data_IF_904256525216
#
_entry.id   IF_904256525216
#
_cell.length_a   1.000
_cell.length_b   1.000
_cell.length_c   1.000
_cell.angle_alpha   90.00
_cell.angle_beta   90.00
_cell.angle_gamma   90.00
#
_symmetry.space_group_name_H-M   'P 1'
#
loop_
_entity.id
_entity.type
_entity.pdbx_description
1 polymer ?
#
# COMPACT_ATOMS: atom_id res chain seq x y z
N UNK A 1 14.16 -45.95 -24.18
CA UNK A 1 13.80 -44.62 -23.44
C UNK A 1 12.34 -44.43 -22.42
N UNK A 2 11.60 -44.29 -23.75
CA UNK A 2 9.89 -44.59 -23.12
C UNK A 2 9.84 -46.24 -22.68
N UNK A 3 9.88 -47.18 -22.96
CA UNK A 3 9.64 -48.36 -22.23
C UNK A 3 9.96 -48.69 -20.65
N UNK A 4 11.32 -47.63 -20.03
CA UNK A 4 11.49 -47.12 -18.40
C UNK A 4 10.92 -46.24 -18.31
N UNK A 5 10.32 -45.78 -19.08
CA UNK A 5 9.67 -44.28 -18.49
C UNK A 5 8.25 -44.96 -17.89
N UNK A 6 7.28 -45.82 -18.83
CA UNK A 6 6.46 -46.32 -18.51
C UNK A 6 6.14 -47.25 -17.75
N UNK A 7 7.30 -48.31 -17.38
CA UNK A 7 7.47 -48.73 -16.22
C UNK A 7 7.41 -48.28 -14.69
N UNK A 8 8.49 -47.41 -15.11
CA UNK A 8 8.97 -46.10 -13.64
C UNK A 8 7.08 -45.70 -13.19
N UNK A 9 6.47 -45.04 -14.38
CA UNK A 9 6.04 -44.37 -14.05
C UNK A 9 4.25 -44.89 -13.67
N UNK A 10 4.42 -46.32 -14.08
CA UNK A 10 3.39 -47.27 -13.41
C UNK A 10 3.78 -47.80 -11.89
N UNK A 11 4.99 -48.17 -11.49
CA UNK A 11 4.96 -48.60 -10.32
C UNK A 11 5.02 -47.28 -9.58
N UNK A 12 5.40 -46.40 -9.49
CA UNK A 12 5.44 -45.10 -9.16
C UNK A 12 4.06 -44.36 -8.71
N UNK A 13 3.19 -44.53 -9.74
CA UNK A 13 1.67 -44.54 -9.30
C UNK A 13 0.84 -45.39 -8.47
N UNK A 14 1.20 -46.52 -8.50
CA UNK A 14 0.44 -47.50 -7.61
C UNK A 14 1.37 -47.41 -6.05
N UNK A 15 2.56 -46.62 -6.29
CA UNK A 15 3.13 -46.89 -4.79
C UNK A 15 2.81 -45.66 -4.24
N UNK A 16 2.23 -44.96 -4.88
CA UNK A 16 1.88 -43.41 -4.34
C UNK A 16 0.21 -43.77 -3.67
N UNK A 17 -0.08 -44.35 -4.76
CA UNK A 17 -1.81 -44.59 -4.12
C UNK A 17 -1.56 -45.79 -2.47
N UNK A 18 -0.42 -46.98 -2.24
CA UNK A 18 -0.39 -47.70 -1.19
C UNK A 18 0.18 -46.61 -0.08
N UNK A 19 0.50 -45.41 -0.32
CA UNK A 19 1.66 -44.77 0.44
C UNK A 19 1.47 -43.30 0.54
N UNK A 20 -0.28 -42.89 0.29
CA UNK A 20 -0.97 -41.35 0.75
C UNK A 20 -0.25 -40.52 1.49
N UNK A 21 0.08 -41.00 2.66
CA UNK A 21 1.10 -40.12 3.63
C UNK A 21 2.32 -39.67 3.10
N UNK A 22 3.02 -40.61 2.69
CA UNK A 22 4.58 -40.32 2.43
C UNK A 22 4.27 -40.00 0.93
N UNK A 23 3.89 -40.03 0.36
CA UNK A 23 3.25 -39.36 -0.99
C UNK A 23 2.75 -37.86 -1.03
N UNK A 24 1.91 -37.62 -0.19
CA UNK A 24 1.87 -36.20 0.39
C UNK A 24 3.29 -34.92 0.91
N UNK A 25 4.22 -35.74 1.51
CA UNK A 25 5.00 -35.26 2.44
C UNK A 25 6.05 -35.32 0.81
N UNK A 26 6.11 -35.94 0.02
CA UNK A 26 7.13 -35.79 -1.37
C UNK A 26 6.62 -34.55 -2.40
N UNK A 27 5.55 -34.51 -2.35
CA UNK A 27 4.71 -33.74 -3.07
C UNK A 27 4.72 -32.42 -2.49
N UNK A 28 4.55 -32.24 -1.43
CA UNK A 28 5.04 -30.79 -0.87
C UNK A 28 6.17 -30.32 -0.68
N UNK A 29 7.47 -31.05 -0.57
CA UNK A 29 8.66 -30.86 -1.18
C UNK A 29 8.60 -30.67 -2.10
N UNK A 30 8.14 -31.56 -3.40
CA UNK A 30 8.38 -30.96 -4.64
C UNK A 30 7.92 -29.74 -5.12
N UNK A 31 6.46 -29.59 -4.15
CA UNK A 31 5.99 -27.95 -4.93
C UNK A 31 7.06 -27.04 -3.95
N UNK A 32 7.41 -27.41 -3.38
CA UNK A 32 8.63 -26.06 -2.23
C UNK A 32 9.37 -26.22 -3.36
N UNK A 33 9.95 -26.76 -3.44
CA UNK A 33 11.32 -26.59 -4.53
C UNK A 33 11.27 -26.30 -6.07
N UNK A 34 9.86 -26.20 -6.39
CA UNK A 34 9.58 -25.80 -7.85
C UNK A 34 9.31 -24.20 -7.81
N UNK A 35 8.37 -24.00 -6.40
CA UNK A 35 7.82 -22.51 -6.09
C UNK A 35 9.53 -22.07 -5.50
N UNK A 36 10.34 -22.74 -5.36
CA UNK A 36 11.55 -22.10 -4.79
C UNK A 36 12.29 -21.47 -6.05
N UNK A 37 12.69 -22.61 -7.34
CA UNK A 37 13.26 -22.32 -8.13
C UNK A 37 12.64 -21.11 -9.28
N UNK A 38 11.62 -21.15 -9.39
CA UNK A 38 10.76 -19.94 -10.31
C UNK A 38 10.63 -18.88 -9.56
N UNK A 39 11.10 -18.44 -8.12
CA UNK A 39 10.47 -17.29 -7.76
C UNK A 39 12.37 -16.96 -7.56
N UNK A 40 13.54 -17.50 -7.70
CA UNK A 40 14.53 -17.72 -8.42
C UNK A 40 15.24 -17.10 -9.42
N UNK A 41 14.24 -17.87 -10.42
CA UNK A 41 14.20 -17.44 -11.80
C UNK A 41 13.81 -16.03 -12.28
N UNK A 42 12.27 -15.91 -11.53
CA UNK A 42 12.24 -14.28 -11.74
C UNK A 42 12.60 -13.55 -11.46
N UNK A 43 12.90 -13.64 -9.82
CA UNK A 43 14.30 -12.52 -9.37
C UNK A 43 15.63 -12.20 -10.43
N UNK A 44 16.40 -13.28 -10.75
CA UNK A 44 17.26 -13.29 -11.88
C UNK A 44 16.30 -11.99 -13.52
N UNK A 45 15.28 -12.82 -13.79
CA UNK A 45 14.67 -12.53 -14.62
C UNK A 45 15.03 -10.71 -14.81
N UNK A 46 14.15 -10.59 -13.23
CA UNK A 46 13.91 -9.04 -13.18
C UNK A 46 15.40 -8.06 -12.78
N UNK A 47 16.32 -8.89 -12.05
CA UNK A 47 18.10 -8.23 -12.54
C UNK A 47 18.32 -7.99 -13.65
N UNK A 48 18.06 -9.01 -14.59
CA UNK A 48 18.95 -8.89 -16.17
C UNK A 48 18.13 -8.25 -16.58
N UNK A 49 16.75 -7.48 -16.43
CA UNK A 49 15.93 -6.76 -16.92
C UNK A 49 15.88 -5.43 -17.11
N UNK A 50 17.16 -5.63 -16.02
CA UNK A 50 16.98 -3.77 -15.16
C UNK A 50 18.87 -3.42 -15.60
N UNK A 51 18.89 -2.79 -16.66
CA UNK A 51 19.88 -2.65 -17.16
C UNK A 51 21.74 -2.54 -15.89
N UNK A 52 22.54 -2.69 -16.20
CA UNK A 52 23.85 -2.38 -15.76
C UNK A 52 24.28 -1.49 -14.63
N UNK A 53 23.36 -0.02 -14.75
CA UNK A 53 23.09 0.77 -14.06
C UNK A 53 23.04 0.77 -12.89
N UNK A 54 21.94 0.20 -12.57
CA UNK A 54 21.12 -0.03 -10.60
C UNK A 54 22.22 -0.87 -9.83
N UNK A 55 23.76 0.22 -9.69
CA UNK A 55 24.02 -0.94 -8.41
C UNK A 55 23.41 -0.76 -7.28
N UNK A 56 22.37 -0.76 -6.94
CA UNK A 56 21.79 -0.55 -5.66
C UNK A 56 20.60 -1.47 -5.03
N UNK A 57 19.99 -1.96 -6.26
CA UNK A 57 18.72 -2.72 -6.55
C UNK A 57 17.25 -2.38 -6.13
N UNK A 58 17.71 -1.04 -6.20
CA UNK A 58 16.41 -0.23 -5.63
C UNK A 58 15.61 0.22 -7.31
N UNK A 59 14.08 0.07 -6.70
CA UNK A 59 13.21 0.13 -8.10
C UNK A 59 13.61 1.52 -8.74
N UNK A 60 14.05 1.47 -10.07
CA UNK A 60 13.96 3.13 -11.07
C UNK A 60 12.70 4.08 -10.81
N UNK A 61 11.68 3.53 -9.97
CA UNK A 61 10.09 4.57 -10.17
C UNK A 61 10.15 5.05 -8.53
N UNK A 62 11.48 4.75 -7.51
CA UNK A 62 11.85 5.17 -6.00
C UNK A 62 12.26 6.20 -6.26
N UNK A 63 11.75 7.34 -5.79
CA UNK A 63 12.59 8.93 -5.50
C UNK A 63 12.83 8.94 -4.03
N UNK A 64 13.95 8.20 -3.54
CA UNK A 64 14.72 7.91 -2.41
C UNK A 64 15.15 9.25 -2.25
N UNK A 65 15.27 9.25 -0.66
CA UNK A 65 15.76 10.28 0.17
C UNK A 65 17.58 10.17 0.25
N UNK A 66 17.76 11.45 0.61
CA UNK A 66 19.26 11.53 0.86
C UNK A 66 19.92 11.08 2.03
N UNK A 67 19.31 10.65 2.72
CA UNK A 67 19.44 10.26 4.52
C UNK A 67 19.05 8.87 4.53
N UNK A 68 20.38 8.33 4.42
CA UNK A 68 20.50 6.21 4.58
C UNK A 68 20.26 5.67 6.09
N UNK A 69 19.43 6.68 6.51
CA UNK A 69 19.40 6.36 8.05
C UNK A 69 17.49 5.99 7.83
N UNK A 70 17.48 4.86 8.99
CA UNK A 70 15.93 4.63 9.04
C UNK A 70 15.15 5.79 9.83
N UNK A 71 16.02 6.55 10.77
CA UNK A 71 15.19 7.41 11.97
C UNK A 71 15.11 8.30 10.98
N UNK A 72 13.79 8.93 11.35
CA UNK A 72 13.66 10.24 10.58
C UNK A 72 13.37 10.20 9.00
N UNK A 73 13.34 9.60 8.61
CA UNK A 73 13.13 8.89 7.18
C UNK A 73 11.44 8.55 7.10
N UNK A 74 10.52 8.96 6.11
CA UNK A 74 9.52 8.85 5.42
C UNK A 74 9.53 8.09 4.28
N UNK A 75 8.76 7.07 3.49
CA UNK A 75 8.51 6.33 2.22
C UNK A 75 6.99 6.90 2.18
N UNK A 76 6.39 7.70 1.11
CA UNK A 76 5.31 7.86 0.57
C UNK A 76 5.13 6.66 -0.58
N UNK A 77 3.88 5.78 -0.52
CA UNK A 77 3.65 5.08 -1.29
C UNK A 77 2.12 6.23 -1.80
N UNK A 78 2.14 5.88 -3.14
CA UNK A 78 1.28 7.64 -3.59
C UNK A 78 0.81 6.38 -5.46
N UNK A 79 -0.37 6.77 -5.27
CA UNK A 79 -1.56 6.29 -6.16
C UNK A 79 -0.76 7.31 -7.79
N UNK A 80 -0.35 5.87 -8.29
CA UNK A 80 -0.54 6.92 -9.82
C UNK A 80 0.77 7.66 -10.36
N UNK A 81 1.14 8.03 -11.68
CA UNK A 81 2.34 9.00 -11.41
C UNK A 81 2.15 9.93 -11.70
N UNK A 82 0.47 10.79 -11.52
CA UNK A 82 0.39 12.03 -11.93
C UNK A 82 0.55 12.60 -10.49
N UNK A 83 0.35 11.78 -9.12
CA UNK A 83 0.24 13.02 -8.23
C UNK A 83 2.10 12.21 -7.77
N UNK A 84 2.35 10.93 -7.92
CA UNK A 84 3.63 10.81 -8.11
C UNK A 84 4.44 11.92 -7.76
N UNK A 85 4.21 12.34 -9.48
CA UNK A 85 5.21 13.51 -10.02
C UNK A 85 5.01 15.00 -8.98
N UNK A 86 3.86 15.05 -8.97
CA UNK A 86 3.50 16.28 -7.50
C UNK A 86 4.18 16.30 -6.37
N UNK A 87 4.49 15.04 -6.08
CA UNK A 87 4.92 14.17 -4.77
C UNK A 87 6.41 14.60 -4.49
N UNK A 88 6.88 13.99 -5.73
CA UNK A 88 8.35 14.09 -6.00
C UNK A 88 9.07 15.66 -6.15
N UNK A 89 8.68 16.47 -6.65
CA UNK A 89 8.56 17.77 -6.51
C UNK A 89 8.40 18.39 -5.24
N UNK A 90 7.20 18.17 -4.12
CA UNK A 90 7.12 18.58 -3.42
C UNK A 90 7.29 18.21 -2.15
N UNK A 91 8.32 17.09 -2.22
CA UNK A 91 9.00 16.58 -0.63
C UNK A 91 9.91 16.84 -0.47
N UNK A 92 10.17 16.96 1.04
CA UNK A 92 11.39 16.86 1.46
C UNK A 92 12.58 15.99 0.55
N UNK A 93 13.48 16.30 0.05
CA UNK A 93 14.24 15.43 -0.42
C UNK A 93 15.49 14.76 0.21
N UNK A 94 15.58 15.35 1.35
CA UNK A 94 16.75 15.21 2.66
C UNK A 94 16.25 13.88 3.37
N UNK A 95 15.17 13.83 3.95
CA UNK A 95 14.50 12.69 4.48
C UNK A 95 12.97 12.06 3.91
N UNK A 96 12.58 12.47 2.86
CA UNK A 96 11.35 11.74 2.10
C UNK A 96 11.48 11.46 1.03
N UNK A 97 11.05 9.95 0.80
CA UNK A 97 11.10 9.45 -0.21
C UNK A 97 9.79 8.90 -0.94
N UNK A 98 9.59 8.71 -2.47
CA UNK A 98 8.27 8.71 -3.16
C UNK A 98 8.29 7.48 -3.67
N UNK A 99 7.41 6.81 -3.51
CA UNK A 99 6.87 5.34 -5.04
C UNK A 99 5.81 5.48 -5.16
N UNK A 100 5.81 5.83 -6.29
CA UNK A 100 4.42 5.70 -7.30
C UNK A 100 4.10 4.38 -7.82
N UNK A 101 2.66 3.60 -7.58
CA UNK A 101 2.38 2.57 -7.75
C UNK A 101 1.13 2.69 -8.90
N UNK A 102 1.68 1.85 -9.39
CA UNK A 102 0.68 1.81 -11.27
C UNK A 102 -0.20 0.86 -11.06
N UNK A 103 -1.69 1.50 -11.27
CA UNK A 103 -2.81 0.46 -11.40
C UNK A 103 -3.30 -0.45 -10.19
N UNK A 104 -3.90 -1.46 -10.24
CA UNK A 104 -4.64 -1.86 -9.93
C UNK A 104 -3.44 -3.16 -8.74
N UNK A 105 -3.08 -2.99 -7.64
CA UNK A 105 -2.20 -4.14 -6.77
C UNK A 105 -2.59 -4.92 -6.99
N UNK A 106 -2.07 -6.30 -6.81
CA UNK A 106 -2.93 -8.05 -6.81
C UNK A 106 -3.25 -7.81 -5.09
N UNK A 107 -4.49 -8.69 -5.18
CA UNK A 107 -5.20 -8.79 -3.67
C UNK A 107 -4.16 -10.04 -3.01
N UNK A 108 -3.67 -9.60 -2.32
CA UNK A 108 -2.37 -10.86 -1.63
C UNK A 108 -3.41 -11.90 -0.14
N UNK A 109 -4.55 -11.39 -0.19
CA UNK A 109 -5.26 -11.70 0.91
C UNK A 109 -5.22 -13.01 0.58
N UNK A 110 -5.32 -14.69 1.46
CA UNK A 110 -5.15 -16.01 1.45
C UNK A 110 -5.91 -16.04 2.44
N UNK A 111 -7.17 -16.96 1.97
CA UNK A 111 -8.04 -17.47 3.45
C UNK A 111 -7.15 -18.69 3.83
N UNK A 112 -7.24 -18.25 5.14
CA UNK A 112 -6.36 -19.01 6.50
C UNK A 112 -7.46 -20.56 6.79
N UNK A 113 -8.98 -20.17 6.38
CA UNK A 113 -10.14 -21.37 6.36
C UNK A 113 -9.83 -21.97 5.83
N UNK A 114 -9.36 -21.74 4.44
CA UNK A 114 -9.41 -22.49 2.78
C UNK A 114 -8.76 -23.40 3.14
N UNK A 115 -7.32 -22.88 3.86
CA UNK A 115 -6.09 -24.09 4.54
C UNK A 115 -6.52 -25.21 5.31
N UNK A 116 -7.05 -24.74 6.40
CA UNK A 116 -7.45 -25.21 7.79
C UNK A 116 -8.87 -26.62 7.13
N UNK A 117 -9.48 -26.61 6.19
CA UNK A 117 -10.12 -27.32 5.42
C UNK A 117 -9.47 -28.86 5.24
N UNK A 118 -8.21 -29.14 5.15
CA UNK A 118 -8.00 -30.41 4.85
C UNK A 118 -6.59 -30.82 5.75
N UNK A 119 -7.43 -30.74 6.82
CA UNK A 119 -6.92 -31.34 7.87
C UNK A 119 -5.39 -31.12 8.83
N UNK A 120 -4.53 -30.96 7.84
CA UNK A 120 -3.12 -31.15 8.51
C UNK A 120 -2.23 -29.67 7.90
N UNK A 121 -3.16 -28.24 7.61
CA UNK A 121 -2.29 -27.25 7.12
C UNK A 121 -1.52 -26.79 7.67
N UNK A 122 -0.26 -27.29 7.85
CA UNK A 122 1.38 -26.66 8.09
C UNK A 122 1.31 -24.99 8.21
N UNK A 123 1.37 -23.94 9.23
CA UNK A 123 1.66 -22.65 8.55
C UNK A 123 1.87 -22.09 7.61
N UNK A 124 2.74 -22.84 7.44
CA UNK A 124 3.81 -23.21 6.17
C UNK A 124 3.25 -23.52 4.70
N UNK A 125 2.01 -23.82 4.48
CA UNK A 125 1.33 -23.78 3.30
C UNK A 125 0.73 -22.44 2.98
N UNK A 126 0.40 -21.95 4.44
CA UNK A 126 -0.10 -20.08 4.14
C UNK A 126 0.81 -19.56 3.74
N UNK A 127 1.85 -19.41 4.15
CA UNK A 127 2.77 -18.55 3.89
C UNK A 127 3.17 -18.91 2.75
N UNK A 128 3.43 -19.65 2.10
CA UNK A 128 4.20 -20.46 0.80
C UNK A 128 2.78 -19.89 -0.25
N UNK A 129 1.49 -20.11 -0.04
CA UNK A 129 0.55 -19.18 -0.71
C UNK A 129 0.46 -17.82 -0.68
N UNK A 130 0.94 -16.96 0.19
CA UNK A 130 0.90 -15.77 0.02
C UNK A 130 2.37 -15.07 -0.21
N UNK A 131 3.31 -15.85 -0.32
CA UNK A 131 4.44 -15.46 -1.06
C UNK A 131 4.41 -15.69 -2.32
N UNK A 132 3.89 -16.22 -2.67
CA UNK A 132 3.89 -16.81 -4.34
C UNK A 132 2.66 -16.04 -4.88
N UNK A 133 1.92 -15.31 -3.68
CA UNK A 133 1.09 -14.41 -5.11
C UNK A 133 1.90 -12.82 -4.47
N UNK A 134 2.24 -12.40 -3.46
CA UNK A 134 3.09 -11.26 -3.26
C UNK A 134 4.33 -10.96 -4.25
N UNK A 135 4.60 -11.84 -4.69
CA UNK A 135 5.64 -12.17 -6.03
C UNK A 135 5.34 -11.72 -6.88
N UNK A 136 3.95 -12.80 -7.75
CA UNK A 136 3.38 -12.43 -8.88
C UNK A 136 3.52 -11.22 -9.53
N UNK A 137 3.55 -10.21 -8.31
CA UNK A 137 2.98 -9.10 -8.15
C UNK A 137 4.16 -7.71 -8.76
N UNK A 138 4.58 -7.21 -9.69
CA UNK A 138 5.89 -5.94 -9.76
C UNK A 138 5.40 -5.33 -8.99
N UNK A 139 4.56 -4.99 -8.86
CA UNK A 139 4.40 -3.81 -8.22
C UNK A 139 4.77 -3.97 -6.55
N UNK A 140 3.88 -5.11 -6.03
CA UNK A 140 4.83 -5.75 -4.43
C UNK A 140 5.69 -6.28 -4.62
N UNK A 141 6.41 -6.57 -5.28
CA UNK A 141 7.82 -6.89 -5.50
C UNK A 141 8.65 -5.84 -5.43
N UNK A 142 8.17 -4.62 -5.94
CA UNK A 142 8.84 -3.41 -6.12
C UNK A 142 8.61 -2.62 -4.89
N UNK A 143 7.51 -2.68 -4.36
CA UNK A 143 7.36 -1.85 -2.93
C UNK A 143 8.47 -3.16 -1.66
N UNK A 144 8.16 -3.99 -1.61
CA UNK A 144 9.75 -4.57 -0.89
C UNK A 144 10.76 -4.40 -1.24
N UNK A 145 11.59 -4.40 -2.44
CA UNK A 145 12.75 -4.33 -2.62
C UNK A 145 12.82 -2.70 -2.21
N UNK A 146 11.53 -1.57 -2.34
CA UNK A 146 12.11 -0.04 -1.75
C UNK A 146 12.12 0.16 -0.31
N UNK A 147 11.11 -1.39 0.22
CA UNK A 147 11.51 -1.42 1.54
C UNK A 147 12.67 -2.02 2.37
N UNK A 148 13.20 -2.82 1.76
CA UNK A 148 14.53 -2.98 1.85
C UNK A 148 14.63 -4.68 2.62
N UNK A 149 12.97 -5.14 2.69
CA UNK A 149 13.22 -6.25 3.46
C UNK A 149 13.30 -7.29 2.94
N UNK A 150 13.31 -9.00 3.11
CA UNK A 150 13.10 -9.72 2.95
C UNK A 150 12.17 -10.66 3.00
N UNK A 151 11.09 -11.19 1.84
CA UNK A 151 9.71 -11.54 2.12
C UNK A 151 9.65 -13.38 2.75
N UNK A 152 11.01 -13.48 2.88
CA UNK A 152 11.24 -15.07 3.00
C UNK A 152 11.40 -15.26 4.20
N UNK A 153 11.91 -14.62 5.23
CA UNK A 153 11.91 -15.03 6.84
C UNK A 153 10.84 -14.46 6.98
N UNK A 154 11.38 -15.63 8.44
CA UNK A 154 9.51 -15.80 9.25
C UNK A 154 9.47 -14.79 10.32
N UNK A 155 10.46 -14.01 10.35
CA UNK A 155 10.52 -12.93 11.17
C UNK A 155 11.35 -11.53 10.82
N UNK A 156 10.78 -10.53 10.41
CA UNK A 156 11.25 -9.38 10.15
C UNK A 156 12.08 -8.79 10.92
N UNK A 157 13.65 -8.57 10.83
CA UNK A 157 14.38 -7.83 11.61
C UNK A 157 13.83 -6.47 11.50
N UNK A 158 13.32 -5.38 11.96
CA UNK A 158 13.24 -4.37 11.35
C UNK A 158 14.31 -3.14 11.50
N UNK A 159 15.60 -3.54 11.69
CA UNK A 159 16.84 -2.90 11.17
C UNK A 159 17.17 -2.50 10.10
N UNK A 160 16.85 -3.85 9.05
CA UNK A 160 17.02 -3.97 7.80
C UNK A 160 15.52 -2.81 6.95
N UNK A 161 15.01 -2.47 7.91
CA UNK A 161 13.74 -1.59 7.17
C UNK A 161 14.23 -0.42 6.98
N UNK A 162 13.96 0.49 5.74
CA UNK A 162 14.96 1.63 5.10
C UNK A 162 14.35 3.10 5.82
N UNK A 163 13.34 2.79 6.04
CA UNK A 163 11.95 3.73 6.10
C UNK A 163 11.41 4.06 8.04
N UNK A 164 11.57 4.71 8.35
CA UNK A 164 11.15 5.08 9.83
C UNK A 164 9.39 5.40 9.59
N UNK A 165 8.93 6.14 8.82
CA UNK A 165 7.84 5.63 8.60
C UNK A 165 7.09 5.43 6.94
N UNK A 166 5.92 4.92 7.17
CA UNK A 166 5.58 4.22 5.28
C UNK A 166 4.11 4.81 5.40
N UNK A 167 3.23 6.07 4.66
CA UNK A 167 2.60 6.81 3.86
C UNK A 167 2.08 6.23 3.43
N UNK A 168 0.77 5.92 3.22
CA UNK A 168 -0.06 5.43 1.85
C UNK A 168 -0.66 6.58 2.08
N UNK A 169 -0.14 6.88 0.68
CA UNK A 169 -1.17 8.29 0.22
C UNK A 169 -2.09 7.82 -1.64
N UNK A 170 -3.77 7.40 -1.05
CA UNK A 170 -4.25 7.18 -2.37
C UNK A 170 -5.56 8.60 -2.51
N UNK A 171 -5.65 8.53 -3.66
CA UNK A 171 -7.07 9.45 -3.82
C UNK A 171 -8.16 9.35 -3.12
N UNK A 172 -9.03 10.44 -3.03
CA UNK A 172 -10.06 10.28 -2.11
C UNK A 172 -11.50 10.08 -2.94
N UNK A 173 -10.99 8.57 -3.51
CA UNK A 173 -12.20 8.02 -4.61
C UNK A 173 -12.59 6.60 -4.26
N UNK A 174 -13.32 5.94 -4.89
CA UNK A 174 -13.48 4.34 -4.50
C UNK A 174 -12.43 3.66 -4.83
N UNK A 175 -11.84 3.87 -6.29
CA UNK A 175 -9.85 3.07 -6.29
C UNK A 175 -9.02 3.51 -5.56
N UNK A 176 -8.97 4.71 -4.96
CA UNK A 176 -8.09 5.20 -4.24
C UNK A 176 -8.47 4.32 -2.60
N UNK A 177 -9.18 4.42 -2.28
CA UNK A 177 -9.82 3.39 -0.86
C UNK A 177 -9.72 1.99 -1.49
N UNK A 178 -10.06 1.77 -2.38
CA UNK A 178 -9.40 -0.06 -3.18
C UNK A 178 -7.86 -0.41 -3.00
N UNK A 179 -7.12 0.66 -3.29
CA UNK A 179 -5.87 0.76 -3.48
C UNK A 179 -5.39 0.38 -2.14
N UNK A 180 -6.47 1.47 -0.93
CA UNK A 180 -5.59 1.66 0.17
C UNK A 180 -5.89 0.09 0.84
N UNK A 181 -7.27 -0.70 1.01
CA UNK A 181 -7.54 -1.52 1.05
C UNK A 181 -6.55 -3.13 1.01
N UNK A 182 -6.29 -2.85 -0.43
CA UNK A 182 -5.14 -3.62 -0.99
C UNK A 182 -3.69 -3.67 -0.38
N UNK A 183 -3.11 -2.54 -0.02
CA UNK A 183 -1.97 -2.43 0.61
C UNK A 183 -2.24 -2.57 2.22
N UNK A 184 -3.59 -2.01 2.83
CA UNK A 184 -3.35 -2.82 4.04
C UNK A 184 -3.43 -3.96 4.11
N UNK A 185 -4.07 -4.81 3.07
CA UNK A 185 -4.12 -6.29 3.13
C UNK A 185 -2.75 -7.32 2.85
N UNK A 186 -1.62 -6.48 1.99
CA UNK A 186 -0.60 -6.59 1.79
C UNK A 186 0.33 -6.58 3.07
N UNK A 187 0.39 -5.54 4.30
CA UNK A 187 0.92 -5.11 5.58
C UNK A 187 0.24 -6.30 6.56
N UNK A 188 -0.57 -6.81 6.12
CA UNK A 188 -1.50 -7.70 7.27
C UNK A 188 -1.36 -9.11 6.92
N UNK A 189 -0.27 -9.30 6.22
CA UNK A 189 0.71 -10.79 6.01
C UNK A 189 1.65 -10.81 6.80
N UNK A 190 1.61 -12.05 7.02
CA UNK A 190 2.88 -12.22 7.65
C UNK A 190 4.68 -12.48 6.20
N UNK A 191 5.60 -11.73 6.68
CA UNK A 191 6.10 -11.29 8.09
C UNK A 191 5.62 -9.64 8.13
N UNK A 192 4.84 -9.00 6.97
CA UNK A 192 4.83 -7.46 7.10
C UNK A 192 3.91 -6.92 8.21
N UNK A 193 3.49 -8.33 8.94
CA UNK A 193 2.26 -7.28 10.02
C UNK A 193 3.04 -7.03 11.06
N UNK A 194 4.20 -7.31 11.19
CA UNK A 194 5.40 -6.15 12.38
C UNK A 194 5.78 -5.06 12.18
N UNK A 195 5.31 -4.46 10.86
CA UNK A 195 5.28 -2.93 10.86
C UNK A 195 4.49 -2.12 11.49
N UNK A 196 2.66 -2.72 11.31
CA UNK A 196 1.68 -2.76 12.07
C UNK A 196 2.02 -2.20 13.09
N UNK A 197 2.21 -3.89 13.68
CA UNK A 197 2.43 -3.81 14.92
C UNK A 197 3.60 -3.30 15.61
N UNK A 198 4.37 -2.33 14.92
CA UNK A 198 5.91 -1.74 15.63
C UNK A 198 5.05 -0.06 15.10
N UNK A 199 4.10 0.08 14.97
CA UNK A 199 3.36 1.38 14.40
C UNK A 199 4.32 2.24 13.30
N UNK A 200 4.99 1.72 11.90
CA UNK A 200 5.56 2.27 11.14
C UNK A 200 4.62 2.41 10.11
N UNK A 201 3.09 1.79 9.81
CA UNK A 201 2.42 2.35 9.14
C UNK A 201 1.33 3.61 9.25
N UNK A 202 1.34 4.43 8.02
CA UNK A 202 0.34 5.64 8.15
C UNK A 202 -0.38 5.78 6.87
N UNK A 203 -1.74 6.46 7.56
CA UNK A 203 -2.39 6.76 6.23
C UNK A 203 -2.47 8.09 5.68
N UNK A 204 -2.00 8.64 5.13
CA UNK A 204 -1.90 10.38 4.71
C UNK A 204 -3.72 10.42 4.72
N UNK A 205 -3.67 11.93 4.77
CA UNK A 205 -5.31 12.59 5.09
C UNK A 205 -5.06 13.90 4.38
N UNK A 206 -5.09 13.66 2.54
CA UNK A 206 -4.76 15.08 2.23
C UNK A 206 -6.66 16.18 2.28
N UNK A 207 -6.48 17.41 2.03
CA UNK A 207 -7.81 17.68 1.99
C UNK A 207 -8.62 17.62 0.93
N UNK A 208 -9.97 17.55 1.16
CA UNK A 208 -10.88 17.24 -0.08
C UNK A 208 -11.16 18.59 -0.74
N UNK A 209 -11.37 19.74 -0.29
CA UNK A 209 -11.35 20.91 -0.88
C UNK A 209 -10.45 21.82 -0.49
N UNK A 210 -10.52 23.06 -1.38
CA UNK A 210 -10.02 24.50 -1.38
C UNK A 210 -10.86 25.28 -1.41
N UNK A 211 -11.25 26.40 -0.21
CA UNK A 211 -11.37 27.57 -0.93
C UNK A 211 -10.82 28.57 -0.71
N UNK A 212 -11.39 29.17 -2.30
CA UNK A 212 -10.12 30.35 -2.39
C UNK A 212 -10.70 32.01 -1.84
N UNK A 213 -9.73 32.26 -0.91
CA UNK A 213 -9.63 33.61 -0.11
C UNK A 213 -9.12 34.68 -1.04
N UNK A 214 -8.94 35.04 -2.03
CA UNK A 214 -7.67 36.34 -2.26
C UNK A 214 -6.48 35.18 -2.69
N UNK A 215 -5.21 35.93 -2.24
CA UNK A 215 -3.90 35.15 -2.66
C UNK A 215 -4.00 33.86 -1.69
N UNK A 216 -5.01 33.80 -0.60
CA UNK A 216 -4.00 32.64 -0.39
C UNK A 216 -6.00 31.54 0.01
N UNK A 217 -5.45 30.28 -0.08
CA UNK A 217 -6.45 28.99 0.02
C UNK A 217 -6.36 28.87 1.32
N UNK A 218 -7.52 28.39 1.71
CA UNK A 218 -8.55 27.74 2.98
C UNK A 218 -8.39 26.01 2.66
N UNK A 219 -7.43 25.37 2.73
CA UNK A 219 -8.13 23.67 2.90
C UNK A 219 -8.37 23.07 4.01
N UNK A 220 -9.80 22.58 3.36
CA UNK A 220 -10.30 21.59 4.12
C UNK A 220 -10.53 20.23 3.86
N UNK A 221 -10.46 19.30 5.25
CA UNK A 221 -10.23 18.31 5.32
C UNK A 221 -11.64 16.87 4.73
N UNK A 222 -13.12 17.35 4.86
CA UNK A 222 -13.81 17.03 4.36
C UNK A 222 -15.13 17.74 4.72
N UNK A 223 -16.43 17.06 4.16
CA UNK A 223 -17.82 17.99 4.15
C UNK A 223 -18.06 18.29 5.92
N UNK A 224 -17.94 17.93 6.23
CA UNK A 224 -18.19 17.88 7.98
C UNK A 224 -17.58 19.69 8.33
N UNK A 225 -16.13 19.46 8.49
CA UNK A 225 -15.51 20.78 8.32
C UNK A 225 -15.57 22.03 7.16
N UNK A 226 -15.97 21.42 5.76
CA UNK A 226 -16.28 22.43 4.97
C UNK A 226 -17.87 22.96 5.91
N UNK A 227 -18.86 22.49 6.23
CA UNK A 227 -19.87 22.90 6.71
C UNK A 227 -20.21 23.66 8.10
N UNK A 228 -18.97 23.44 8.48
CA UNK A 228 -18.38 24.19 10.10
C UNK A 228 -18.22 25.53 9.44
N UNK A 229 -17.18 25.22 8.57
CA UNK A 229 -16.36 26.71 7.86
C UNK A 229 -17.31 27.49 7.47
N UNK A 230 -18.53 27.16 6.41
CA UNK A 230 -19.45 27.85 5.91
C UNK A 230 -20.54 27.95 6.79
N UNK A 231 -21.00 27.55 8.15
CA UNK A 231 -21.34 27.95 9.03
C UNK A 231 -20.91 29.19 10.18
N UNK A 232 -19.27 28.87 10.53
CA UNK A 232 -18.44 30.07 10.91
C UNK A 232 -18.67 31.47 10.27
N UNK A 233 -18.78 31.35 9.03
CA UNK A 233 -18.22 32.87 8.54
C UNK A 233 -19.79 33.08 7.74
N UNK A 234 -21.01 32.49 8.09
CA UNK A 234 -21.97 33.41 8.30
C UNK A 234 -23.06 33.19 9.45
N UNK A 235 -23.21 35.15 9.70
CA UNK A 235 -24.03 35.58 10.71
C UNK A 235 -25.02 34.83 10.66
N UNK A 236 -26.34 34.66 9.68
CA UNK A 236 -27.74 34.14 9.65
C UNK A 236 -27.56 32.85 9.41
N UNK A 237 -27.04 32.06 9.03
CA UNK A 237 -26.77 30.61 9.68
C UNK A 237 -26.83 29.92 11.03
N UNK A 238 -26.30 30.71 11.53
CA UNK A 238 -25.71 30.31 13.00
C UNK A 238 -27.19 30.78 14.08
N UNK A 239 -28.40 31.56 13.42
CA UNK A 239 -29.32 32.27 13.75
C UNK A 239 -30.90 30.95 13.94
N UNK A 240 -30.13 29.69 12.29
CA UNK A 240 -31.51 28.98 12.02
C UNK A 240 -30.99 28.00 12.22
N UNK A 241 -32.07 27.00 12.73
CA UNK A 241 -32.24 26.22 13.16
C UNK A 241 -31.59 24.37 12.16
N UNK A 242 -30.72 23.86 12.23
CA UNK A 242 -29.59 23.18 11.60
C UNK A 242 -30.37 21.96 11.15
N UNK A 243 -31.24 21.72 9.69
CA UNK A 243 -31.87 20.99 9.06
C UNK A 243 -33.08 21.50 8.50
N UNK A 244 -33.52 22.77 8.87
CA UNK A 244 -34.36 23.86 8.30
C UNK A 244 -34.56 23.80 6.61
N UNK A 245 -36.09 24.07 6.57
CA UNK A 245 -35.77 24.57 4.91
C UNK A 245 -34.99 25.67 4.30
N UNK A 246 -35.06 26.50 5.22
CA UNK A 246 -34.62 27.92 5.64
C UNK A 246 -32.87 27.70 6.03
N UNK A 247 -32.77 26.71 6.42
CA UNK A 247 -31.57 26.49 6.66
C UNK A 247 -30.46 26.23 5.62
N UNK A 248 -31.09 24.99 5.00
CA UNK A 248 -30.73 24.18 4.03
C UNK A 248 -30.67 25.39 2.68
N UNK A 249 -31.59 25.99 2.07
CA UNK A 249 -31.27 27.30 1.17
C UNK A 249 -30.64 28.15 1.51
N UNK A 250 -30.42 29.12 2.61
CA UNK A 250 -29.40 29.45 3.26
C UNK A 250 -27.67 29.04 2.72
N UNK A 251 -27.86 27.97 3.45
CA UNK A 251 -26.14 27.27 3.16
C UNK A 251 -25.65 26.81 2.13
N UNK A 252 -26.79 26.84 0.72
CA UNK A 252 -26.90 26.18 -0.62
C UNK A 252 -26.13 27.52 -1.24
N UNK A 253 -26.80 28.81 -0.58
CA UNK A 253 -27.00 30.36 -0.93
C UNK A 253 -25.46 30.69 -0.46
N UNK A 254 -24.88 30.48 0.61
CA UNK A 254 -23.52 30.52 1.43
C UNK A 254 -22.69 30.03 0.34
N UNK A 255 -22.63 28.80 0.55
CA UNK A 255 -21.86 27.96 -0.75
C UNK A 255 -21.42 28.49 -1.98
N UNK A 256 -22.34 29.09 -2.29
CA UNK A 256 -22.77 29.51 -3.96
C UNK A 256 -21.74 30.66 -3.94
N UNK A 257 -21.36 31.35 -3.05
CA UNK A 257 -20.91 32.58 -2.70
C UNK A 257 -19.29 32.39 -2.91
N UNK A 258 -19.41 31.33 -2.70
CA UNK A 258 -17.48 31.07 -2.18
C UNK A 258 -16.76 30.46 -3.84
N UNK A 259 -15.77 30.51 -3.89
CA UNK A 259 -15.06 29.98 -5.11
C UNK A 259 -14.37 28.42 -4.48
N UNK A 260 -15.25 27.36 -4.49
CA UNK A 260 -14.92 26.03 -3.74
C UNK A 260 -14.27 25.29 -5.00
N UNK A 261 -13.16 24.78 -4.65
CA UNK A 261 -12.42 23.74 -5.32
C UNK A 261 -12.53 22.46 -4.92
N UNK A 262 -13.20 21.11 -5.20
CA UNK A 262 -13.29 20.17 -4.93
C UNK A 262 -12.13 19.20 -5.41
N UNK A 263 -11.16 18.65 -4.78
CA UNK A 263 -9.95 17.81 -5.26
C UNK A 263 -10.49 16.24 -5.38
N UNK A 264 -10.68 16.10 -6.77
CA UNK A 264 -11.30 14.73 -7.06
C UNK A 264 -9.34 13.45 -6.88
N UNK A 265 -8.37 14.14 -7.17
CA UNK A 265 -7.46 12.92 -6.37
C UNK A 265 -6.24 14.00 -6.70
N UNK A 266 -5.11 13.60 -5.40
CA UNK A 266 -3.89 13.91 -5.46
C UNK A 266 -3.09 14.75 -6.72
N UNK A 267 -3.38 14.09 -7.85
CA UNK A 267 -2.77 14.80 -9.30
C UNK A 267 -3.28 15.91 -9.76
N UNK A 268 -4.89 16.34 -8.96
CA UNK A 268 -4.74 18.06 -9.12
C UNK A 268 -4.31 18.76 -8.41
N UNK A 269 -3.49 18.45 -7.53
CA UNK A 269 -2.81 19.24 -6.61
C UNK A 269 -1.57 19.82 -6.98
N UNK A 270 -1.10 20.81 -7.49
CA UNK A 270 0.68 20.82 -7.47
C UNK A 270 1.31 20.88 -6.65
N UNK A 271 2.87 21.24 -6.53
CA UNK A 271 3.51 20.31 -5.52
C UNK A 271 3.65 21.22 -4.20
N UNK A 272 3.56 22.44 -4.09
CA UNK A 272 3.51 23.41 -3.09
C UNK A 272 2.02 23.35 -2.42
N UNK A 273 0.54 22.98 -2.62
CA UNK A 273 -0.28 22.18 -2.26
C UNK A 273 -0.45 21.60 -1.63
N UNK A 274 0.52 20.09 -2.00
CA UNK A 274 0.46 18.68 -1.40
C UNK A 274 1.53 19.05 -0.17
N UNK A 275 2.30 19.75 -0.84
CA UNK A 275 3.76 19.95 0.33
C UNK A 275 2.74 20.38 1.54
N UNK A 276 2.04 21.47 1.56
CA UNK A 276 1.76 22.22 2.45
C UNK A 276 0.23 21.57 3.00
N UNK A 277 -0.41 20.71 2.61
CA UNK A 277 -1.44 19.73 3.23
C UNK A 277 -1.21 18.54 3.75
N UNK A 278 0.37 18.25 3.54
CA UNK A 278 -0.14 16.79 3.31
C UNK A 278 1.40 16.36 3.10
N UNK A 279 2.48 16.46 3.18
CA UNK A 279 3.90 16.17 2.79
C UNK A 279 4.44 16.70 4.22
N UNK A 280 3.92 17.82 4.40
CA UNK A 280 4.95 18.99 5.64
C UNK A 280 4.75 18.73 6.63
N UNK A 281 5.49 17.94 7.49
CA UNK A 281 5.25 17.07 8.98
C UNK A 281 4.64 18.09 10.07
N UNK A 282 4.88 19.64 10.03
CA UNK A 282 4.05 19.99 11.20
C UNK A 282 2.67 20.87 10.47
N UNK A 283 2.12 20.49 9.16
CA UNK A 283 0.80 21.18 8.79
C UNK A 283 -0.22 19.99 8.35
N UNK A 284 0.74 18.08 8.32
CA UNK A 284 -0.41 17.58 8.04
C UNK A 284 -1.20 16.50 8.72
N UNK A 285 -2.04 15.69 8.66
CA UNK A 285 -2.31 14.70 9.28
C UNK A 285 -2.24 13.46 8.90
N UNK A 286 -1.81 12.59 9.59
CA UNK A 286 -1.65 11.08 9.52
C UNK A 286 -2.30 10.54 10.25
N UNK A 287 -2.83 9.53 10.12
CA UNK A 287 -3.82 8.16 10.68
C UNK A 287 -2.55 7.05 10.98
N UNK A 288 -2.41 6.92 12.13
CA UNK A 288 -1.39 5.46 12.22
C UNK A 288 -2.69 4.29 12.37
N UNK A 289 -1.96 3.57 11.99
CA UNK A 289 -2.78 1.87 11.33
C UNK A 289 -2.13 1.56 12.51
N UNK A 290 -3.38 0.90 13.16
CA UNK A 290 -3.37 -0.04 14.56
C UNK A 290 -4.29 -1.16 14.55
N UNK A 291 -3.37 -2.78 15.29
CA UNK A 291 -5.22 -3.49 15.19
C UNK A 291 -5.73 -2.99 16.37
N UNK A 292 -6.93 -3.53 16.24
CA UNK A 292 -7.98 -3.23 16.93
C UNK A 292 -7.59 -3.91 18.49
N UNK A 293 -7.84 -3.64 19.63
CA UNK A 293 -7.80 -4.25 20.78
C UNK A 293 -9.64 -4.29 21.30
N UNK A 294 -9.35 -5.73 21.00
CA UNK A 294 -10.52 -6.65 21.12
C UNK A 294 -10.33 -7.01 22.77
#
# INVERSE_FOLDING_TARGET
>A
RMIVETIINEKLSIWFDQNPSVAKIILAKIIHAALARDVARKARENVRRKGALELTGLPGKLADCQIGKQEGTELFIVEGDSAGGSAKQGRNRENQAVLPLRGKILNTYVDANGVKKNGNGNGNEYRVKALSKMISSNEIVTLINALGLDPKVEELDLKDLRYGKIIIMTDADVDGSHIRALLLTFFNNKPFNKLIENGHIYLAQPPLYKINKGSKGVYIKDEKELEEYILNNSKELKKLKKGSKEFLKGYDEEKSKMSIQRFKGLGEMNPEELWSTTLNPETRNLLQVQYSKN
#
